data_IF_234526027568
#
_entry.id   IF_234526027568
#
_cell.length_a   1.000
_cell.length_b   1.000
_cell.length_c   1.000
_cell.angle_alpha   90.00
_cell.angle_beta   90.00
_cell.angle_gamma   90.00
#
_symmetry.space_group_name_H-M   'P 1'
#
loop_
_entity.id
_entity.type
_entity.pdbx_description
1 polymer ?
#
# COMPACT_ATOMS: atom_id res chain seq x y z
N UNK A 1 -26.82 -24.51 -27.76
CA UNK A 1 -26.35 -25.44 -26.28
C UNK A 1 -24.82 -25.35 -26.24
N UNK A 2 -24.41 -26.31 -26.72
CA UNK A 2 -22.77 -26.55 -26.67
C UNK A 2 -21.73 -25.21 -26.78
N UNK A 3 -21.98 -24.39 -27.63
CA UNK A 3 -21.44 -23.22 -27.74
C UNK A 3 -21.14 -22.04 -26.75
N UNK A 4 -22.28 -22.06 -25.73
CA UNK A 4 -22.63 -21.23 -24.48
C UNK A 4 -21.56 -21.62 -23.55
N UNK A 5 -21.67 -23.05 -23.26
CA UNK A 5 -20.67 -23.69 -22.18
C UNK A 5 -19.27 -23.52 -22.43
N UNK A 6 -18.60 -23.69 -23.57
CA UNK A 6 -17.18 -23.24 -24.00
C UNK A 6 -16.84 -21.88 -23.80
N UNK A 7 -17.68 -20.59 -24.33
CA UNK A 7 -17.37 -19.46 -23.59
C UNK A 7 -17.36 -19.25 -22.47
N UNK A 8 -18.42 -20.15 -21.53
CA UNK A 8 -18.42 -19.67 -20.05
C UNK A 8 -16.92 -19.95 -19.23
N UNK A 9 -16.43 -21.36 -19.85
CA UNK A 9 -15.49 -22.14 -19.67
C UNK A 9 -14.02 -21.21 -19.82
N UNK A 10 -13.90 -20.45 -20.67
CA UNK A 10 -12.81 -19.89 -21.01
C UNK A 10 -12.85 -18.33 -20.80
N UNK A 11 -13.94 -18.17 -20.15
CA UNK A 11 -13.56 -16.83 -19.38
C UNK A 11 -13.71 -16.92 -17.87
N UNK A 12 -14.00 -18.21 -17.40
CA UNK A 12 -13.53 -18.86 -15.85
C UNK A 12 -12.62 -19.17 -15.82
N UNK A 13 -11.47 -19.77 -16.62
CA UNK A 13 -10.37 -20.01 -16.52
C UNK A 13 -9.20 -18.44 -16.82
N UNK A 14 -9.90 -17.22 -17.93
CA UNK A 14 -9.37 -16.88 -17.59
C UNK A 14 -9.51 -15.38 -16.70
N UNK A 15 -10.47 -15.54 -16.10
CA UNK A 15 -10.89 -14.91 -14.10
C UNK A 15 -9.66 -15.78 -13.46
N UNK A 16 -9.53 -17.18 -13.73
CA UNK A 16 -8.98 -17.75 -12.59
C UNK A 16 -7.54 -17.57 -13.17
N UNK A 17 -6.83 -17.26 -13.93
CA UNK A 17 -5.29 -16.78 -14.15
C UNK A 17 -5.71 -15.41 -14.10
N UNK A 18 -6.29 -14.10 -13.94
CA UNK A 18 -5.89 -12.84 -13.18
C UNK A 18 -6.67 -12.96 -12.09
N UNK A 19 -6.72 -13.74 -11.42
CA UNK A 19 -7.05 -13.53 -9.85
C UNK A 19 -5.86 -14.33 -9.03
N UNK A 20 -4.87 -15.32 -9.91
CA UNK A 20 -4.13 -16.13 -9.83
C UNK A 20 -2.50 -15.56 -9.69
N UNK A 21 -2.82 -14.90 -10.74
CA UNK A 21 -1.13 -13.47 -11.10
C UNK A 21 -1.50 -12.10 -10.75
N UNK A 22 -2.74 -12.00 -10.95
CA UNK A 22 -2.58 -10.42 -10.63
C UNK A 22 -3.60 -10.03 -8.27
N UNK A 23 -3.70 -10.93 -8.19
CA UNK A 23 -4.40 -10.96 -7.06
C UNK A 23 -3.67 -11.50 -6.25
N UNK A 24 -2.86 -12.71 -6.13
CA UNK A 24 -1.79 -13.52 -5.25
C UNK A 24 -0.61 -13.58 -5.71
N UNK A 25 -0.07 -13.71 -6.87
CA UNK A 25 1.17 -13.78 -7.08
C UNK A 25 2.14 -12.19 -7.58
N UNK A 26 1.80 -11.50 -7.70
CA UNK A 26 1.96 -10.23 -8.12
C UNK A 26 2.29 -9.38 -6.64
N UNK A 27 1.15 -9.10 -5.87
CA UNK A 27 1.82 -8.77 -4.39
C UNK A 27 2.46 -9.42 -3.51
N UNK A 28 2.51 -10.76 -3.66
CA UNK A 28 3.80 -11.49 -2.97
C UNK A 28 5.32 -11.66 -3.77
N UNK A 29 5.19 -11.22 -4.89
CA UNK A 29 6.76 -10.98 -5.30
C UNK A 29 7.30 -9.80 -4.93
N UNK A 30 6.09 -8.35 -5.09
CA UNK A 30 6.44 -7.20 -4.85
C UNK A 30 7.11 -7.22 -3.30
N UNK A 31 6.42 -7.47 -2.15
CA UNK A 31 6.93 -8.39 -0.97
C UNK A 31 8.13 -8.93 -0.77
N UNK A 32 7.82 -10.13 -1.49
CA UNK A 32 9.77 -10.79 -1.42
C UNK A 32 10.73 -9.65 -1.90
N UNK A 33 9.96 -8.91 -3.14
CA UNK A 33 11.34 -7.74 -3.78
C UNK A 33 11.95 -6.74 -2.41
N UNK A 34 10.64 -6.34 -1.80
CA UNK A 34 11.01 -5.18 -0.72
C UNK A 34 11.34 -5.82 0.82
N UNK A 35 11.41 -6.78 0.97
CA UNK A 35 12.42 -7.51 1.67
C UNK A 35 13.61 -7.77 1.74
N UNK A 36 13.69 -7.42 0.47
CA UNK A 36 15.77 -7.53 0.18
C UNK A 36 16.42 -6.81 0.57
N UNK A 37 15.84 -5.56 0.80
CA UNK A 37 16.85 -4.60 1.69
C UNK A 37 16.87 -5.17 3.14
N UNK A 38 16.07 -5.15 3.56
CA UNK A 38 15.90 -5.86 4.83
C UNK A 38 16.84 -7.38 5.22
N UNK A 39 17.05 -8.26 4.39
CA UNK A 39 17.83 -9.45 4.22
C UNK A 39 19.03 -9.07 3.54
N UNK A 40 19.49 -7.65 3.14
CA UNK A 40 20.89 -7.28 2.77
C UNK A 40 21.31 -6.72 4.28
N UNK A 41 20.67 -6.01 4.61
CA UNK A 41 21.15 -5.65 6.15
C UNK A 41 21.64 -6.77 7.22
N UNK A 42 20.54 -8.03 7.36
CA UNK A 42 21.05 -8.82 8.28
C UNK A 42 22.65 -10.13 7.75
N UNK A 43 22.47 -10.07 6.33
CA UNK A 43 22.82 -11.08 6.11
C UNK A 43 24.44 -10.62 5.72
N UNK A 44 24.89 -9.63 5.55
CA UNK A 44 25.74 -8.94 4.59
C UNK A 44 26.79 -8.25 5.40
N UNK A 45 26.24 -7.79 6.47
CA UNK A 45 26.68 -6.57 7.09
C UNK A 45 27.12 -7.15 8.75
N UNK A 46 28.49 -7.19 9.41
CA UNK A 46 28.78 -7.76 10.20
C UNK A 46 28.84 -5.69 11.32
N UNK A 47 28.82 -5.12 11.18
CA UNK A 47 28.31 -3.71 11.81
C UNK A 47 27.25 -3.94 12.80
N UNK A 48 27.70 -3.02 14.12
CA UNK A 48 26.85 -3.25 15.38
C UNK A 48 25.82 -1.94 15.18
N UNK A 49 25.05 -2.62 15.97
CA UNK A 49 23.48 -1.93 15.92
C UNK A 49 23.77 -0.06 15.98
N UNK A 50 23.42 0.54 15.88
CA UNK A 50 23.73 2.34 15.77
C UNK A 50 22.60 2.91 15.87
N UNK A 51 23.31 4.38 16.21
CA UNK A 51 21.61 4.71 16.12
C UNK A 51 21.03 5.61 14.61
N UNK A 52 21.37 5.29 13.27
CA UNK A 52 20.90 5.26 12.40
C UNK A 52 19.73 4.01 12.66
N UNK A 53 20.26 3.05 12.53
CA UNK A 53 19.36 1.88 13.20
C UNK A 53 17.65 1.71 13.80
N UNK A 54 18.77 2.81 15.06
CA UNK A 54 17.70 3.13 16.12
C UNK A 54 16.14 4.05 15.41
N UNK A 55 17.03 4.98 14.68
CA UNK A 55 16.16 6.03 13.96
C UNK A 55 15.25 5.54 12.98
N UNK A 56 15.16 4.51 11.90
CA UNK A 56 14.90 3.99 11.11
C UNK A 56 13.86 2.97 12.11
N UNK A 57 14.18 2.01 12.81
CA UNK A 57 13.32 1.54 13.85
C UNK A 57 12.06 2.16 14.22
N UNK A 58 12.39 3.10 14.81
CA UNK A 58 11.60 4.26 15.41
C UNK A 58 9.99 4.37 13.85
N UNK A 59 11.31 4.99 12.79
CA UNK A 59 10.19 5.40 11.97
C UNK A 59 9.48 4.28 10.98
N UNK A 60 10.06 3.26 11.11
CA UNK A 60 9.32 1.87 10.96
C UNK A 60 8.35 1.85 11.60
N UNK A 61 8.09 1.64 12.84
CA UNK A 61 7.66 1.21 14.15
C UNK A 61 6.24 2.31 13.71
N UNK A 62 6.76 4.11 13.60
CA UNK A 62 5.60 5.05 13.53
C UNK A 62 4.94 4.84 11.95
N UNK A 63 5.67 4.11 10.86
CA UNK A 63 4.86 3.75 10.09
C UNK A 63 3.35 2.73 10.04
N UNK A 64 4.18 1.49 10.91
CA UNK A 64 2.74 0.20 11.28
C UNK A 64 1.69 1.01 11.90
N UNK A 65 2.27 2.31 12.98
CA UNK A 65 1.06 2.70 13.72
C UNK A 65 -0.18 3.72 13.05
N UNK A 66 0.68 4.35 11.53
CA UNK A 66 -0.26 4.95 11.12
C UNK A 66 -1.03 4.05 10.58
N UNK A 67 -0.39 3.41 9.50
CA UNK A 67 -1.29 1.74 8.90
C UNK A 67 -2.45 1.79 9.59
N UNK A 68 -1.81 0.95 11.04
CA UNK A 68 -2.79 0.59 12.16
C UNK A 68 -4.41 1.27 12.44
N UNK A 69 -3.48 2.46 12.76
CA UNK A 69 -4.78 3.70 13.21
C UNK A 69 -5.59 3.94 11.95
N UNK A 70 -4.95 4.03 10.92
CA UNK A 70 -6.09 4.33 9.57
C UNK A 70 -7.26 3.11 9.37
N UNK A 71 -6.40 2.11 9.49
CA UNK A 71 -7.63 1.39 9.63
C UNK A 71 -8.73 0.77 10.39
N UNK A 72 -8.33 0.90 11.60
CA UNK A 72 -9.01 1.18 12.69
C UNK A 72 -9.97 1.78 12.69
N UNK A 73 -10.03 3.24 12.23
CA UNK A 73 -10.63 4.44 11.69
C UNK A 73 -11.66 4.40 10.55
N UNK A 74 -11.35 3.46 9.41
CA UNK A 74 -12.10 3.56 8.49
C UNK A 74 -12.88 1.69 9.25
N UNK A 75 -12.28 1.00 9.73
CA UNK A 75 -12.82 0.13 10.41
C UNK A 75 -14.06 0.06 11.34
N UNK A 76 -13.65 1.13 12.37
CA UNK A 76 -15.12 1.84 13.21
C UNK A 76 -16.10 2.38 12.77
N UNK A 77 -15.78 3.09 11.39
CA UNK A 77 -16.77 3.94 10.36
C UNK A 77 -17.40 3.10 9.84
N UNK A 78 -17.08 1.70 9.40
CA UNK A 78 -17.73 1.01 8.53
C UNK A 78 -18.47 -0.01 8.92
N UNK A 79 -18.11 0.03 10.69
CA UNK A 79 -19.18 -1.12 11.61
C UNK A 79 -20.42 -0.94 11.75
N UNK A 80 -20.66 0.66 11.44
CA UNK A 80 -21.64 1.45 11.98
C UNK A 80 -22.50 1.36 10.17
N UNK A 81 -23.49 0.56 10.65
CA UNK A 81 -24.44 0.27 9.12
C UNK A 81 -24.93 1.53 8.59
N UNK A 82 -25.17 2.91 9.36
CA UNK A 82 -25.71 3.99 8.79
C UNK A 82 -24.47 4.47 8.05
N UNK A 83 -23.62 4.18 8.33
CA UNK A 83 -21.74 4.80 7.44
C UNK A 83 -21.88 4.02 6.38
N UNK A 84 -22.35 3.02 6.24
CA UNK A 84 -22.16 2.14 4.76
C UNK A 84 -22.22 2.86 2.87
N UNK A 85 -23.08 4.30 3.22
CA UNK A 85 -23.12 5.18 1.93
C UNK A 85 -22.47 6.04 2.00
N UNK A 86 -21.64 6.50 3.55
CA UNK A 86 -21.01 7.38 3.57
C UNK A 86 -19.89 7.37 3.10
N UNK A 87 -19.23 8.52 2.65
CA UNK A 87 -17.52 8.46 2.53
C UNK A 87 -16.75 8.77 4.02
N UNK A 88 -15.50 8.31 4.48
CA UNK A 88 -14.86 8.64 5.50
C UNK A 88 -14.25 9.67 5.52
N UNK A 89 -14.65 10.84 5.77
CA UNK A 89 -13.81 11.87 5.48
C UNK A 89 -13.37 12.64 7.23
N UNK A 90 -12.61 11.69 8.28
CA UNK A 90 -12.63 11.78 9.37
C UNK A 90 -11.26 11.63 10.00
N UNK A 91 -10.59 12.26 11.14
CA UNK A 91 -9.65 11.76 11.30
C UNK A 91 -8.45 11.85 10.54
N UNK A 92 -7.37 10.30 10.03
CA UNK A 92 -6.39 10.82 8.94
C UNK A 92 -6.71 10.83 7.71
N UNK A 93 -8.14 10.14 7.43
CA UNK A 93 -8.92 10.28 6.22
C UNK A 93 -9.44 11.64 5.48
N UNK A 94 -9.13 12.79 6.91
CA UNK A 94 -9.64 14.21 6.00
C UNK A 94 -8.45 14.52 5.65
N UNK A 95 -6.98 14.04 5.89
CA UNK A 95 -5.95 14.74 5.41
C UNK A 95 -5.39 13.87 4.42
N UNK A 96 -5.58 12.10 3.70
CA UNK A 96 -5.20 11.64 2.65
C UNK A 96 -6.78 10.80 2.49
N UNK A 97 -6.24 10.55 1.49
CA UNK A 97 -7.66 9.27 0.81
C UNK A 97 -7.59 8.04 1.10
N UNK A 98 -6.18 7.43 1.20
CA UNK A 98 -5.19 6.10 1.42
C UNK A 98 -4.07 6.58 2.81
N UNK A 99 -4.44 7.01 3.84
CA UNK A 99 -3.70 7.25 4.79
C UNK A 99 -2.65 5.94 5.24
N UNK A 100 -3.74 4.45 5.46
CA UNK A 100 -2.80 3.16 5.58
C UNK A 100 -2.08 2.70 4.60
N UNK A 101 -2.23 2.84 3.19
CA UNK A 101 -1.27 2.91 1.80
C UNK A 101 0.09 3.64 2.17
N UNK A 102 -0.16 4.96 2.65
CA UNK A 102 1.08 5.73 3.10
C UNK A 102 2.10 5.13 4.34
N UNK A 103 0.84 4.64 5.47
CA UNK A 103 2.06 3.95 6.20
C UNK A 103 2.36 2.86 5.34
N UNK A 104 2.10 1.98 4.94
CA UNK A 104 2.52 0.59 3.88
C UNK A 104 3.48 1.41 3.19
N UNK A 105 3.41 2.51 2.53
CA UNK A 105 4.52 2.87 1.61
C UNK A 105 6.03 3.63 2.50
N UNK A 106 5.84 3.84 3.56
CA UNK A 106 6.83 3.88 4.80
C UNK A 106 7.35 3.16 5.55
N UNK A 107 6.75 2.14 5.40
CA UNK A 107 7.03 0.57 6.36
C UNK A 107 8.05 0.36 5.20
N UNK A 108 7.61 0.27 3.88
CA UNK A 108 9.12 -0.27 3.07
C UNK A 108 10.62 0.85 2.98
N UNK A 109 9.87 2.15 3.20
CA UNK A 109 11.08 2.69 2.65
C UNK A 109 11.58 2.87 4.49
N UNK A 110 11.08 2.54 5.63
CA UNK A 110 11.83 2.06 6.61
C UNK A 110 12.97 0.89 6.89
N UNK A 111 12.08 -0.40 6.13
CA UNK A 111 13.01 -1.07 5.92
C UNK A 111 14.56 -1.00 4.50
N UNK A 112 14.16 -0.42 3.87
CA UNK A 112 15.40 0.11 3.17
C UNK A 112 16.26 0.89 3.91
N UNK A 113 15.59 1.52 5.21
CA UNK A 113 16.73 2.59 6.03
C UNK A 113 17.62 1.55 6.65
N UNK A 114 17.36 0.28 6.99
CA UNK A 114 18.32 -0.95 7.85
C UNK A 114 19.46 -0.62 6.91
N UNK A 115 19.06 -0.76 5.68
CA UNK A 115 20.34 -1.46 3.99
C UNK A 115 21.46 -0.20 4.62
N UNK A 116 20.45 1.38 4.73
CA UNK A 116 21.21 2.45 3.92
C UNK A 116 22.11 2.57 5.68
N UNK A 117 21.72 2.17 6.59
CA UNK A 117 22.35 2.03 8.10
C UNK A 117 23.82 1.18 7.98
N UNK A 118 24.05 0.69 7.20
CA UNK A 118 24.93 -0.28 7.03
C UNK A 118 25.56 -0.06 5.97
N UNK A 119 25.79 0.73 5.06
CA UNK A 119 26.71 1.01 3.88
C UNK A 119 25.26 2.11 2.57
N UNK A 120 26.02 3.35 2.89
CA UNK A 120 25.67 3.86 2.01
C UNK A 120 25.61 3.68 0.27
N UNK A 121 26.48 2.22 -0.18
CA UNK A 121 26.67 1.86 -1.40
C UNK A 121 25.54 0.98 -1.84
N UNK A 122 24.46 0.75 -0.13
CA UNK A 122 23.05 -0.08 -0.44
C UNK A 122 22.30 0.37 -0.74
N UNK A 123 22.59 1.86 -1.55
CA UNK A 123 21.38 2.84 -1.78
C UNK A 123 20.91 2.50 -3.31
N UNK A 124 21.16 1.78 -3.90
CA UNK A 124 20.58 1.08 -5.44
C UNK A 124 19.43 -0.12 -4.83
N UNK A 125 19.22 -0.28 -3.45
CA UNK A 125 17.87 -1.16 -3.09
C UNK A 125 17.13 -0.17 -3.07
N UNK A 126 17.07 1.26 -3.07
CA UNK A 126 16.20 2.23 -3.41
C UNK A 126 14.52 1.94 -3.95
N UNK A 127 15.24 0.85 -5.35
CA UNK A 127 14.26 0.52 -6.02
C UNK A 127 13.42 -0.21 -5.67
N UNK A 128 13.59 -1.09 -3.92
CA UNK A 128 12.36 -2.47 -3.89
C UNK A 128 11.43 -1.05 -3.31
N UNK A 129 11.42 -0.04 -2.49
CA UNK A 129 10.19 0.47 -1.77
C UNK A 129 9.57 1.46 -3.13
N UNK A 130 10.37 1.81 -3.91
CA UNK A 130 9.88 2.90 -5.07
C UNK A 130 9.24 1.90 -5.77
N UNK A 131 9.52 0.97 -6.06
CA UNK A 131 8.28 -0.47 -6.72
C UNK A 131 7.34 -0.36 -6.36
N UNK A 132 7.17 -0.53 -4.83
CA UNK A 132 5.81 -0.61 -4.18
C UNK A 132 4.86 0.53 -3.77
N UNK A 133 5.82 2.01 -3.91
CA UNK A 133 5.42 3.26 -4.24
C UNK A 133 4.53 3.12 -5.73
N UNK A 134 5.37 2.78 -6.64
CA UNK A 134 4.93 3.04 -8.12
C UNK A 134 3.79 2.04 -8.10
N UNK A 135 3.53 0.83 -8.02
CA UNK A 135 2.28 -0.16 -7.49
C UNK A 135 1.08 0.87 -6.81
N UNK A 136 1.38 1.49 -6.15
CA UNK A 136 0.14 2.03 -4.88
C UNK A 136 -0.28 3.14 -6.11
N UNK A 137 0.58 4.32 -6.54
CA UNK A 137 0.21 5.07 -6.94
C UNK A 137 -0.17 5.12 -8.69
N UNK A 138 -0.01 3.76 -9.32
CA UNK A 138 -0.90 4.12 -11.06
C UNK A 138 -2.04 1.95 -10.43
N UNK A 139 -1.77 1.63 -9.82
CA UNK A 139 -2.64 0.20 -9.90
C UNK A 139 -3.70 0.29 -8.03
N UNK A 140 -2.84 0.46 -7.14
CA UNK A 140 -4.11 0.52 -5.95
C UNK A 140 -5.32 1.33 -5.82
N UNK A 141 -4.40 2.55 -5.85
CA UNK A 141 -5.11 4.03 -5.19
C UNK A 141 -6.17 4.13 -6.71
N UNK A 142 -5.58 4.27 -8.00
CA UNK A 142 -6.65 4.46 -9.21
C UNK A 142 -8.25 3.58 -9.05
N UNK A 143 -7.59 1.56 -8.65
CA UNK A 143 -8.45 1.23 -8.59
C UNK A 143 -9.67 1.03 -7.33
N UNK A 144 -9.41 1.18 -5.81
CA UNK A 144 -9.18 1.58 -5.07
C UNK A 144 -10.72 2.97 -5.04
N UNK A 145 -9.98 4.08 -5.23
CA UNK A 145 -10.98 5.86 -5.99
C UNK A 145 -12.07 5.04 -7.21
N UNK A 146 -11.78 4.92 -7.99
CA UNK A 146 -12.71 4.19 -9.18
C UNK A 146 -13.81 3.27 -8.45
N UNK A 147 -13.25 2.29 -8.02
CA UNK A 147 -14.71 1.80 -6.57
C UNK A 147 -15.31 2.15 -5.63
N UNK A 148 -14.81 3.76 -5.35
CA UNK A 148 -15.30 4.39 -4.32
C UNK A 148 -16.90 5.29 -5.24
N UNK A 149 -15.90 5.72 -6.12
CA UNK A 149 -16.88 6.79 -7.01
C UNK A 149 -18.37 6.01 -7.68
N UNK A 150 -17.99 4.65 -8.07
CA UNK A 150 -19.13 3.47 -8.36
C UNK A 150 -20.06 3.14 -6.92
N UNK A 151 -19.68 3.38 -5.97
CA UNK A 151 -20.43 3.05 -4.80
C UNK A 151 -21.15 4.11 -4.12
N UNK A 152 -20.47 5.80 -4.23
CA UNK A 152 -20.84 6.55 -3.92
C UNK A 152 -20.37 7.75 -4.90
N UNK A 153 -21.43 8.65 -5.61
CA UNK A 153 -20.98 9.52 -6.50
C UNK A 153 -20.32 10.88 -5.50
N UNK A 154 -20.30 11.14 -4.56
CA UNK A 154 -20.53 12.16 -3.60
C UNK A 154 -18.53 11.76 -3.23
N UNK A 155 -18.15 10.57 -3.35
CA UNK A 155 -16.67 10.75 -3.34
C UNK A 155 -16.13 11.72 -4.29
N UNK A 156 -16.20 12.05 -5.17
CA UNK A 156 -15.85 12.91 -6.40
C UNK A 156 -15.13 14.39 -5.49
N UNK A 157 -16.09 14.76 -4.61
CA UNK A 157 -15.98 15.92 -3.68
C UNK A 157 -14.74 16.11 -3.18
N UNK A 158 -15.04 14.76 -2.07
CA UNK A 158 -13.95 14.48 -1.40
C UNK A 158 -12.60 14.15 -1.77
N UNK A 159 -12.42 13.66 -3.58
CA UNK A 159 -11.16 13.54 -4.65
C UNK A 159 -10.85 15.08 -4.69
N UNK A 160 -11.26 15.83 -4.49
CA UNK A 160 -11.35 17.17 -5.16
C UNK A 160 -10.73 17.79 -3.87
N UNK A 161 -10.88 17.48 -2.29
CA UNK A 161 -10.22 18.03 -1.57
C UNK A 161 -9.60 17.64 -0.94
N UNK A 162 -8.94 16.28 -1.27
CA UNK A 162 -8.41 15.49 -0.45
C UNK A 162 -6.90 14.87 -1.15
N UNK A 163 -5.69 14.74 -1.09
CA UNK A 163 -5.16 14.05 -1.95
C UNK A 163 -4.65 12.84 -1.43
N UNK A 164 -4.28 12.16 -2.67
CA UNK A 164 -4.42 10.81 -2.65
C UNK A 164 -3.36 10.31 -1.53
N UNK A 165 -2.41 10.59 -1.25
CA UNK A 165 -1.24 10.27 -0.34
C UNK A 165 -0.88 11.17 0.51
N UNK A 166 0.45 11.76 0.16
CA UNK A 166 0.64 13.12 1.27
C UNK A 166 -0.25 14.00 1.25
N UNK A 167 -0.52 14.38 2.60
CA UNK A 167 -1.04 16.16 2.74
C UNK A 167 -0.04 17.36 1.87
N UNK A 168 -0.32 17.88 1.39
CA UNK A 168 -0.04 19.05 1.00
C UNK A 168 0.49 18.71 -0.87
N UNK A 169 1.05 17.82 -1.35
CA UNK A 169 1.67 17.42 -2.48
C UNK A 169 0.82 17.14 -3.65
N UNK A 170 -0.63 16.90 -3.72
CA UNK A 170 -1.51 16.61 -4.80
C UNK A 170 -2.75 16.86 -4.32
N UNK A 171 -3.32 18.25 -4.83
CA UNK A 171 -4.46 18.52 -5.39
C UNK A 171 -4.96 18.24 -6.72
#
# INVERSE_FOLDING_TARGET
ERSRGLGDVYKRQFKWFINLFGIHLFPTIMVNICLFPLYYAISINDQPVGFIDWFFCIFTLLAVLLEHVSDEQMHSFRSNPKNRSLTMNKGLWKYSRHPNYLGEILFWFGLFGFSLSQSLENFWLIVCPLSMLIMFIFASIPMMDNRSLQRRPEYEEYMKKTPALIPFFFK
#
